data_IF_274474196525
#
_entry.id   IF_274474196525
#
_cell.length_a   1.000
_cell.length_b   1.000
_cell.length_c   1.000
_cell.angle_alpha   90.00
_cell.angle_beta   90.00
_cell.angle_gamma   90.00
#
_symmetry.space_group_name_H-M   'P 1'
#
loop_
_entity.id
_entity.type
_entity.pdbx_description
1 polymer ?
#
# COMPACT_ATOMS: atom_id res chain seq x y z
N UNK A 1 -0.38 -36.09 -86.76
CA UNK A 1 1.07 -34.94 -86.27
C UNK A 1 0.61 -34.74 -84.53
N UNK A 2 0.69 -35.72 -83.94
CA UNK A 2 0.88 -35.54 -82.39
C UNK A 2 1.62 -34.62 -81.60
N UNK A 3 1.66 -33.65 -81.12
CA UNK A 3 1.90 -32.55 -80.32
C UNK A 3 1.70 -32.73 -78.22
N UNK A 4 2.99 -33.72 -78.59
CA UNK A 4 2.88 -33.82 -76.45
C UNK A 4 3.10 -32.83 -76.12
N UNK A 5 2.01 -32.85 -75.09
CA UNK A 5 2.31 -31.16 -74.15
C UNK A 5 2.50 -31.50 -72.84
N UNK A 6 4.58 -31.82 -72.95
CA UNK A 6 4.83 -31.37 -71.48
C UNK A 6 5.13 -29.98 -70.97
N UNK A 7 3.83 -30.58 -69.56
CA UNK A 7 3.81 -29.52 -68.34
C UNK A 7 5.16 -29.93 -68.06
N UNK A 8 6.23 -28.95 -67.68
CA UNK A 8 7.73 -29.14 -66.74
C UNK A 8 6.67 -28.59 -65.25
N UNK A 9 7.28 -29.66 -64.36
CA UNK A 9 6.82 -29.21 -63.17
C UNK A 9 8.09 -27.89 -62.59
N UNK A 10 7.14 -26.83 -62.54
CA UNK A 10 7.92 -25.88 -61.86
C UNK A 10 8.45 -26.09 -60.64
N UNK A 11 10.06 -26.19 -60.09
CA UNK A 11 10.97 -26.65 -59.40
C UNK A 11 10.84 -25.12 -58.29
N UNK A 12 9.97 -25.27 -57.41
CA UNK A 12 10.27 -24.15 -56.55
C UNK A 12 12.00 -23.72 -56.02
N UNK A 13 12.18 -23.28 -56.85
CA UNK A 13 14.20 -22.35 -56.90
C UNK A 13 14.28 -22.41 -55.32
N UNK A 14 15.55 -22.63 -55.01
CA UNK A 14 16.01 -22.28 -53.85
C UNK A 14 15.57 -21.14 -52.82
N UNK A 15 15.84 -20.09 -53.99
CA UNK A 15 15.03 -18.79 -53.42
C UNK A 15 13.79 -18.39 -52.77
N UNK A 16 12.88 -19.02 -53.40
CA UNK A 16 11.26 -18.90 -53.40
C UNK A 16 11.50 -20.03 -52.06
N UNK A 17 11.72 -21.16 -51.94
CA UNK A 17 11.91 -21.82 -50.49
C UNK A 17 12.46 -20.96 -49.54
N UNK A 18 13.68 -20.28 -49.49
CA UNK A 18 14.20 -19.68 -48.56
C UNK A 18 13.06 -18.54 -48.08
N UNK A 19 12.74 -17.51 -49.14
CA UNK A 19 11.86 -16.60 -48.68
C UNK A 19 10.30 -17.24 -48.39
N UNK A 20 9.67 -18.10 -48.23
CA UNK A 20 8.84 -19.04 -47.67
C UNK A 20 9.01 -19.05 -46.40
N UNK A 21 10.41 -19.58 -46.15
CA UNK A 21 10.72 -20.18 -44.97
C UNK A 21 11.44 -18.92 -44.24
N UNK A 22 11.86 -17.83 -44.63
CA UNK A 22 12.08 -16.45 -43.52
C UNK A 22 10.54 -15.72 -43.39
N UNK A 23 9.40 -15.89 -44.15
CA UNK A 23 7.86 -15.46 -44.02
C UNK A 23 7.99 -16.38 -43.18
N UNK A 24 7.42 -17.44 -42.91
CA UNK A 24 7.32 -18.49 -42.05
C UNK A 24 7.75 -17.83 -40.36
N UNK A 25 9.15 -18.22 -40.35
CA UNK A 25 9.69 -17.34 -39.62
C UNK A 25 9.15 -15.96 -38.58
N UNK A 26 9.25 -15.17 -39.53
CA UNK A 26 8.81 -13.68 -39.46
C UNK A 26 7.53 -14.11 -38.97
N UNK A 27 6.21 -14.73 -39.47
CA UNK A 27 5.01 -15.11 -38.98
C UNK A 27 5.00 -15.82 -37.48
N UNK A 28 5.76 -16.38 -37.14
CA UNK A 28 6.41 -17.26 -36.24
C UNK A 28 6.68 -15.95 -34.89
N UNK A 29 7.69 -15.33 -35.03
CA UNK A 29 7.91 -14.29 -34.22
C UNK A 29 6.83 -13.30 -34.28
N UNK A 30 6.23 -12.82 -34.90
CA UNK A 30 5.04 -11.87 -34.73
C UNK A 30 3.67 -13.13 -33.37
N UNK A 31 3.71 -13.82 -34.05
CA UNK A 31 3.01 -14.60 -33.01
C UNK A 31 3.51 -14.56 -31.36
N UNK A 32 4.33 -15.51 -31.57
CA UNK A 32 4.80 -14.93 -30.12
C UNK A 32 5.21 -13.93 -29.23
N UNK A 33 5.37 -13.07 -30.08
CA UNK A 33 5.11 -11.60 -29.69
C UNK A 33 4.45 -11.18 -29.09
N UNK A 34 2.82 -11.31 -30.08
CA UNK A 34 1.54 -11.11 -29.83
C UNK A 34 1.08 -11.57 -28.57
N UNK A 35 1.48 -13.32 -28.81
CA UNK A 35 0.88 -13.73 -27.04
C UNK A 35 1.73 -13.38 -26.03
N UNK A 36 2.89 -12.71 -25.91
CA UNK A 36 3.42 -12.48 -24.70
C UNK A 36 3.29 -10.96 -24.56
N UNK A 37 2.72 -10.48 -25.17
CA UNK A 37 1.85 -9.38 -25.13
C UNK A 37 0.40 -8.90 -24.06
N UNK A 38 -0.01 -9.86 -25.22
CA UNK A 38 -1.60 -10.77 -24.40
C UNK A 38 -1.17 -10.96 -22.90
N UNK A 39 0.09 -11.99 -22.66
CA UNK A 39 0.23 -12.31 -21.50
C UNK A 39 0.40 -11.35 -20.14
N UNK A 40 1.50 -10.45 -21.05
CA UNK A 40 1.93 -9.25 -20.06
C UNK A 40 0.57 -8.04 -19.87
N UNK A 41 -0.24 -7.98 -21.07
CA UNK A 41 -1.44 -7.00 -20.38
C UNK A 41 -2.80 -8.05 -19.83
N UNK A 42 -2.21 -9.14 -19.36
CA UNK A 42 -3.77 -9.96 -18.77
C UNK A 42 -2.65 -9.84 -17.33
N UNK A 43 -1.56 -10.14 -17.09
CA UNK A 43 -0.78 -9.59 -15.89
C UNK A 43 -0.66 -8.10 -15.33
N UNK A 44 -0.34 -7.56 -16.13
CA UNK A 44 -0.94 -6.04 -15.82
C UNK A 44 -2.20 -5.84 -15.42
N UNK A 45 -3.01 -5.86 -15.79
CA UNK A 45 -5.03 -5.94 -15.52
C UNK A 45 -4.97 -6.81 -14.29
N UNK A 46 -4.67 -7.97 -13.55
CA UNK A 46 -4.67 -8.66 -12.98
C UNK A 46 -4.17 -7.70 -11.82
N UNK A 47 -2.78 -7.55 -11.82
CA UNK A 47 -1.96 -6.86 -10.86
C UNK A 47 -2.41 -5.22 -10.72
N UNK A 48 -2.89 -4.51 -11.65
CA UNK A 48 -3.86 -3.28 -11.05
C UNK A 48 -4.61 -3.13 -10.48
N UNK A 49 -5.57 -4.16 -10.54
CA UNK A 49 -6.97 -4.51 -9.76
C UNK A 49 -6.72 -5.20 -8.98
N UNK A 50 -6.02 -5.73 -8.57
CA UNK A 50 -5.46 -6.32 -7.14
C UNK A 50 -4.93 -5.33 -6.28
N UNK A 51 -4.22 -4.40 -6.47
CA UNK A 51 -3.57 -3.78 -6.05
C UNK A 51 -4.49 -2.35 -5.52
N UNK A 52 -5.66 -2.06 -7.00
CA UNK A 52 -5.87 -0.34 -6.73
C UNK A 52 -6.68 -0.22 -5.25
N UNK A 53 -7.66 -1.08 -4.50
CA UNK A 53 -8.29 -0.48 -3.33
C UNK A 53 -7.33 -0.06 -1.76
N UNK A 54 -6.33 -0.37 -2.14
CA UNK A 54 -5.13 -0.12 -0.90
C UNK A 54 -3.81 0.45 -1.23
N UNK A 55 -3.65 0.86 -2.57
CA UNK A 55 -2.54 1.59 -3.01
C UNK A 55 -2.22 2.94 -2.35
N UNK A 56 -3.40 3.51 -2.47
CA UNK A 56 -2.93 4.80 -1.33
C UNK A 56 -2.23 4.73 -0.20
N UNK A 57 -2.88 3.84 0.49
CA UNK A 57 -2.45 3.35 2.00
C UNK A 57 -0.87 3.05 2.18
N UNK A 58 -0.98 2.43 0.57
CA UNK A 58 0.46 1.86 0.95
C UNK A 58 1.58 3.25 0.18
N UNK A 59 1.12 3.77 -0.50
CA UNK A 59 1.66 5.14 -1.30
C UNK A 59 2.40 5.83 -0.41
N UNK A 60 1.27 6.30 0.60
CA UNK A 60 1.36 7.04 1.82
C UNK A 60 2.25 6.40 2.88
N UNK A 61 2.16 5.00 3.08
CA UNK A 61 3.48 4.64 4.11
C UNK A 61 5.16 4.71 3.38
N UNK A 62 4.96 4.89 1.96
CA UNK A 62 6.20 5.05 1.41
C UNK A 62 6.40 6.54 0.97
N UNK A 63 5.69 7.17 1.07
CA UNK A 63 6.04 8.98 1.20
C UNK A 63 6.62 8.79 2.33
N UNK A 64 6.11 8.57 3.23
CA UNK A 64 6.59 8.84 4.95
C UNK A 64 7.56 8.41 5.28
N UNK A 65 8.48 7.41 4.70
CA UNK A 65 9.30 6.97 4.46
C UNK A 65 10.50 7.70 4.66
N UNK A 66 10.57 7.58 3.10
CA UNK A 66 11.30 8.70 2.08
C UNK A 66 11.46 10.57 2.51
N UNK A 67 10.27 10.71 3.47
CA UNK A 67 10.39 12.00 3.80
C UNK A 67 11.20 12.00 4.81
N UNK A 68 10.69 11.14 5.63
CA UNK A 68 11.43 11.18 7.04
C UNK A 68 13.21 10.79 6.74
N UNK A 69 13.80 9.85 5.81
CA UNK A 69 14.68 9.61 5.58
C UNK A 69 15.67 10.67 4.67
N UNK A 70 14.72 11.66 4.48
CA UNK A 70 15.06 12.91 4.00
C UNK A 70 15.60 13.89 5.35
N UNK A 71 14.74 14.39 6.13
CA UNK A 71 14.82 14.99 7.33
C UNK A 71 16.11 14.49 7.57
N UNK A 72 15.90 13.07 8.30
CA UNK A 72 17.26 12.96 9.01
C UNK A 72 18.49 13.17 8.57
N UNK A 73 18.71 13.07 7.53
CA UNK A 73 19.66 13.08 6.35
C UNK A 73 19.65 13.48 5.24
N UNK A 74 20.10 14.64 4.83
CA UNK A 74 20.23 15.58 3.54
C UNK A 74 20.04 14.58 2.41
N UNK A 75 19.87 14.13 1.31
CA UNK A 75 19.85 13.22 0.03
C UNK A 75 21.04 13.88 -1.22
N UNK A 76 21.47 13.51 -1.52
CA UNK A 76 21.83 14.04 -3.19
C UNK A 76 20.97 13.45 -3.90
N UNK A 77 21.10 14.16 -5.30
CA UNK A 77 19.65 13.69 -6.71
C UNK A 77 20.05 12.14 -6.45
N UNK A 78 21.40 11.58 -6.86
CA UNK A 78 21.33 10.27 -7.10
C UNK A 78 20.70 9.27 -5.76
N UNK A 79 21.03 9.63 -4.57
CA UNK A 79 20.46 8.62 -3.16
C UNK A 79 18.89 9.07 -3.31
N UNK A 80 18.72 10.55 -3.52
CA UNK A 80 17.23 10.71 -3.88
C UNK A 80 16.36 9.54 -4.79
N UNK A 81 16.66 9.64 -6.26
CA UNK A 81 16.21 8.65 -7.43
C UNK A 81 16.20 7.60 -6.41
N UNK A 82 17.23 7.01 -5.71
CA UNK A 82 17.42 5.14 -5.62
C UNK A 82 16.59 5.36 -4.45
N UNK A 83 16.34 5.79 -3.57
CA UNK A 83 15.24 5.80 -2.23
C UNK A 83 13.84 5.87 -2.51
N UNK A 84 13.80 6.55 -3.57
CA UNK A 84 12.54 6.86 -4.49
C UNK A 84 12.38 5.33 -5.01
N UNK A 85 13.03 4.91 -5.95
CA UNK A 85 13.14 3.73 -6.78
C UNK A 85 12.74 2.55 -5.64
N UNK A 86 13.58 2.35 -4.58
CA UNK A 86 13.29 1.49 -3.20
C UNK A 86 11.99 1.88 -2.46
N UNK A 87 11.58 2.93 -2.25
CA UNK A 87 9.90 3.07 -1.58
C UNK A 87 8.94 2.28 -2.86
N UNK A 88 8.92 2.43 -3.76
CA UNK A 88 8.28 1.86 -4.78
C UNK A 88 8.31 0.97 -4.86
N UNK A 89 9.46 -0.24 -5.27
CA UNK A 89 9.55 -1.27 -4.72
C UNK A 89 9.30 -2.12 -3.63
N UNK A 90 9.06 -1.52 -2.40
CA UNK A 90 9.10 -2.33 -1.63
C UNK A 90 7.29 -1.83 -1.13
N UNK A 91 6.91 -0.82 -1.64
CA UNK A 91 5.38 -0.31 -1.07
C UNK A 91 4.78 -0.91 -2.47
N UNK A 92 4.89 -1.56 -3.71
CA UNK A 92 4.26 -2.44 -4.47
C UNK A 92 4.57 -3.88 -3.94
N UNK A 93 5.74 -4.23 -3.47
CA UNK A 93 5.65 -5.71 -2.67
C UNK A 93 5.05 -5.82 -1.99
N UNK A 94 5.01 -4.59 -1.09
CA UNK A 94 3.69 -5.33 0.41
C UNK A 94 2.09 -4.70 0.25
N UNK A 95 2.23 -3.95 -0.46
CA UNK A 95 0.78 -4.44 -1.60
C UNK A 95 0.33 -5.58 -1.69
N UNK A 96 0.79 -5.88 -2.77
CA UNK A 96 0.76 -7.10 -3.26
C UNK A 96 0.49 -8.28 -2.14
N UNK A 97 1.54 -8.42 -1.78
CA UNK A 97 1.89 -9.49 -0.32
C UNK A 97 0.51 -9.48 0.66
N UNK A 98 0.04 -8.05 0.90
CA UNK A 98 -1.35 -7.79 1.85
C UNK A 98 -2.54 -8.83 1.00
N UNK A 99 -2.71 -8.00 -0.43
CA UNK A 99 -4.02 -7.97 -0.95
C UNK A 99 -4.17 -9.32 -1.80
N UNK A 100 -3.15 -9.91 -2.66
CA UNK A 100 -3.15 -11.44 -2.58
C UNK A 100 -3.84 -12.55 -1.16
N UNK A 101 -3.15 -12.51 -0.08
CA UNK A 101 -3.53 -12.86 0.60
C UNK A 101 -5.00 -12.54 1.29
N UNK A 102 -5.37 -11.61 1.69
CA UNK A 102 -6.57 -10.79 1.30
C UNK A 102 -7.76 -11.60 0.86
N UNK A 103 -7.58 -10.85 -0.42
CA UNK A 103 -8.68 -11.57 -1.46
C UNK A 103 -8.59 -13.10 -1.71
N UNK A 104 -7.63 -14.05 -1.58
CA UNK A 104 -7.58 -14.92 -1.77
C UNK A 104 -8.51 -16.09 -0.15
N UNK A 105 -8.67 -15.30 1.01
CA UNK A 105 -8.63 -15.39 1.90
C UNK A 105 -10.21 -15.50 2.02
N UNK A 106 -11.23 -14.41 1.39
CA UNK A 106 -12.07 -14.26 1.44
C UNK A 106 -12.76 -13.64 0.10
N UNK A 107 -12.86 -14.62 -0.99
CA UNK A 107 -13.40 -14.10 -1.94
C UNK A 107 -14.30 -13.95 -1.75
N UNK A 108 -15.65 -14.53 -1.15
CA UNK A 108 -17.06 -13.99 -0.90
C UNK A 108 -17.74 -12.56 -1.24
N UNK A 109 -16.85 -12.12 0.18
CA UNK A 109 -16.47 -11.12 0.32
C UNK A 109 -16.43 -9.71 -0.56
N UNK A 110 -15.31 -10.38 -1.27
CA UNK A 110 -15.23 -9.06 -2.55
C UNK A 110 -15.99 -9.81 -4.19
N UNK A 111 -16.91 -10.63 -3.83
CA UNK A 111 -17.88 -11.04 -4.67
C UNK A 111 -19.09 -9.99 -4.98
N UNK A 112 -19.11 -9.81 -3.55
CA UNK A 112 -20.26 -8.52 -3.22
C UNK A 112 -20.04 -7.17 -3.04
N UNK A 113 -18.69 -6.83 -2.96
CA UNK A 113 -18.27 -5.52 -2.46
C UNK A 113 -17.38 -5.19 -3.64
N UNK A 114 -16.56 -5.44 -4.08
CA UNK A 114 -15.69 -5.26 -5.23
C UNK A 114 -15.24 -6.59 -6.30
N UNK A 115 -16.54 -6.19 -7.23
CA UNK A 115 -16.26 -7.45 -8.31
C UNK A 115 -15.78 -7.07 -9.51
N UNK A 116 -14.58 -5.99 -9.33
CA UNK A 116 -14.03 -5.80 -9.98
C UNK A 116 -12.36 -6.25 -9.86
N UNK A 117 -12.24 -6.99 -8.48
CA UNK A 117 -11.08 -7.47 -7.65
C UNK A 117 -10.77 -8.88 -9.43
N UNK A 118 -9.38 -9.52 -9.12
CA UNK A 118 -9.19 -10.27 -10.12
C UNK A 118 -9.91 -11.49 -10.16
N UNK A 119 -10.09 -12.16 -8.46
CA UNK A 119 -10.22 -13.49 -8.44
C UNK A 119 -12.54 -13.42 -8.72
N UNK A 120 -13.16 -12.16 -8.27
CA UNK A 120 -14.26 -11.81 -8.55
C UNK A 120 -14.76 -11.37 -10.51
N UNK A 121 -13.91 -11.05 -11.10
CA UNK A 121 -13.69 -10.61 -12.86
C UNK A 121 -13.51 -12.04 -13.40
N UNK A 122 -13.11 -12.81 -12.31
CA UNK A 122 -12.76 -13.94 -13.25
C UNK A 122 -11.62 -14.08 -14.08
N UNK A 123 -10.60 -12.98 -13.90
CA UNK A 123 -9.28 -13.14 -14.34
C UNK A 123 -8.26 -14.03 -13.87
N UNK A 124 -8.58 -14.44 -12.60
CA UNK A 124 -7.67 -15.71 -12.00
C UNK A 124 -8.43 -16.60 -11.00
N UNK A 125 -8.20 -17.61 -11.17
CA UNK A 125 -8.85 -18.65 -10.63
C UNK A 125 -8.74 -18.23 -8.95
N UNK A 126 -8.86 -19.01 -8.11
CA UNK A 126 -8.72 -19.20 -6.12
C UNK A 126 -7.08 -19.82 -6.45
N UNK A 127 -7.31 -20.85 -7.21
CA UNK A 127 -5.51 -21.65 -6.73
C UNK A 127 -4.50 -20.78 -7.53
N UNK A 128 -4.88 -19.96 -8.89
CA UNK A 128 -3.77 -18.86 -9.13
C UNK A 128 -3.60 -18.09 -8.16
N UNK A 129 -4.34 -17.83 -7.59
CA UNK A 129 -4.48 -16.29 -6.41
C UNK A 129 -3.60 -16.83 -5.29
N UNK A 130 -3.66 -18.45 -5.05
CA UNK A 130 -3.37 -18.69 -3.76
C UNK A 130 -1.60 -19.30 -4.38
N UNK A 131 -1.35 -19.57 -5.24
CA UNK A 131 -0.12 -20.11 -5.57
C UNK A 131 0.62 -18.67 -5.87
N UNK A 132 0.30 -18.28 -6.61
CA UNK A 132 0.55 -16.16 -6.20
C UNK A 132 1.43 -15.66 -4.86
N UNK A 133 0.27 -15.81 -4.07
CA UNK A 133 0.20 -15.86 -2.23
C UNK A 133 1.69 -16.35 -1.77
N UNK A 134 1.25 -17.49 -2.26
CA UNK A 134 2.66 -18.58 -1.90
C UNK A 134 3.92 -17.88 -2.37
N UNK A 135 4.45 -17.88 -3.58
CA UNK A 135 5.19 -17.16 -4.32
C UNK A 135 5.86 -15.70 -3.63
N UNK A 136 5.13 -15.15 -3.59
CA UNK A 136 4.96 -13.94 -3.12
C UNK A 136 5.31 -13.60 -1.84
N UNK A 137 4.77 -13.89 -0.95
CA UNK A 137 5.29 -14.36 0.12
C UNK A 137 7.05 -14.89 0.37
N UNK A 138 7.29 -16.03 -0.01
CA UNK A 138 8.54 -16.79 0.29
C UNK A 138 9.92 -15.95 -0.90
N UNK A 139 8.98 -15.79 -2.17
CA UNK A 139 9.99 -14.58 -2.80
C UNK A 139 10.24 -13.46 -2.54
N UNK A 140 9.27 -12.56 -1.79
CA UNK A 140 9.72 -11.54 -1.04
C UNK A 140 10.53 -11.52 0.20
N UNK A 141 10.07 -12.43 0.68
CA UNK A 141 11.33 -12.28 1.98
C UNK A 141 12.68 -13.00 1.50
N UNK A 142 12.74 -13.77 0.67
CA UNK A 142 13.95 -14.12 0.29
C UNK A 142 14.70 -12.75 -0.33
N UNK A 143 14.17 -12.46 -1.22
CA UNK A 143 14.55 -10.86 -1.89
C UNK A 143 14.88 -9.88 -0.57
N UNK A 144 14.19 -9.60 0.03
CA UNK A 144 14.05 -8.69 1.08
C UNK A 144 15.56 -8.90 2.29
N UNK A 145 15.57 -10.00 2.30
CA UNK A 145 16.94 -10.60 3.12
C UNK A 145 18.25 -10.94 2.28
N UNK A 146 18.33 -10.80 1.18
CA UNK A 146 19.26 -10.96 0.63
C UNK A 146 19.60 -9.27 -0.17
N UNK A 147 18.95 -8.30 -0.51
CA UNK A 147 19.11 -7.53 -0.83
C UNK A 147 19.43 -6.53 0.48
N UNK A 148 18.66 -6.50 1.78
CA UNK A 148 18.57 -5.13 2.75
C UNK A 148 18.81 -6.28 3.81
N UNK A 149 19.40 -7.64 4.11
CA UNK A 149 19.56 -7.81 5.13
C UNK A 149 18.49 -8.51 6.03
N UNK A 150 18.86 -9.56 7.33
CA UNK A 150 18.07 -10.19 8.30
C UNK A 150 17.00 -9.20 8.86
N UNK A 151 17.37 -7.98 9.28
CA UNK A 151 16.28 -7.12 9.97
C UNK A 151 15.27 -6.40 9.10
N UNK A 152 15.40 -6.27 8.40
CA UNK A 152 14.30 -5.97 7.22
C UNK A 152 13.51 -6.95 6.56
N UNK A 153 14.21 -8.51 6.15
CA UNK A 153 13.24 -9.50 6.51
C UNK A 153 12.30 -10.07 7.69
N UNK A 154 13.01 -9.55 8.60
CA UNK A 154 12.00 -10.12 10.22
C UNK A 154 11.07 -9.22 10.01
N UNK A 155 10.92 -7.34 9.53
CA UNK A 155 9.99 -6.91 9.89
C UNK A 155 9.09 -7.01 8.71
N UNK A 156 9.21 -7.45 7.64
CA UNK A 156 8.63 -8.06 6.00
C UNK A 156 7.50 -9.40 7.00
N UNK A 157 8.51 -10.09 7.67
CA UNK A 157 7.76 -11.35 8.47
C UNK A 157 6.65 -10.71 9.60
N UNK A 158 6.85 -10.48 10.45
CA UNK A 158 6.22 -9.59 11.26
C UNK A 158 4.73 -8.94 10.25
N UNK A 159 4.55 -8.52 9.53
CA UNK A 159 3.87 -8.11 8.74
C UNK A 159 2.98 -9.28 8.06
N UNK A 160 3.70 -9.80 7.29
CA UNK A 160 2.97 -11.85 6.89
C UNK A 160 2.38 -11.85 8.53
N UNK A 161 2.90 -12.41 9.44
CA UNK A 161 2.52 -13.17 10.34
C UNK A 161 1.01 -12.40 10.63
N UNK A 162 0.79 -10.79 10.63
CA UNK A 162 0.19 -10.14 11.18
C UNK A 162 -1.01 -10.01 10.13
N UNK A 163 -0.95 -10.48 8.76
CA UNK A 163 -1.72 -10.79 7.68
C UNK A 163 -2.70 -12.03 7.97
N UNK A 164 -1.36 -13.11 8.07
CA UNK A 164 -2.28 -13.94 8.57
C UNK A 164 -2.87 -14.34 9.61
N UNK A 165 -2.94 -14.06 10.90
CA UNK A 165 -3.18 -13.85 11.98
C UNK A 165 -4.79 -12.80 11.91
N UNK A 166 -5.06 -11.88 10.86
CA UNK A 166 -6.18 -10.95 11.00
C UNK A 166 -6.81 -11.93 9.92
N UNK A 167 -6.30 -12.07 8.49
CA UNK A 167 -7.29 -12.28 7.10
C UNK A 167 -7.21 -13.87 7.24
N UNK A 168 -6.20 -14.77 7.46
CA UNK A 168 -6.24 -15.78 7.13
C UNK A 168 -6.71 -17.05 8.33
N UNK A 169 -6.15 -17.17 9.35
CA UNK A 169 -6.32 -17.77 10.59
C UNK A 169 -5.73 -17.00 12.01
N UNK A 170 -6.90 -16.85 13.02
CA UNK A 170 -8.08 -17.42 13.16
C UNK A 170 -9.12 -16.45 12.98
N UNK A 171 -8.94 -15.64 12.29
CA UNK A 171 -9.64 -13.99 11.74
C UNK A 171 -10.84 -13.62 12.77
N UNK A 172 -9.96 -13.01 13.48
CA UNK A 172 -10.73 -12.30 14.33
C UNK A 172 -11.29 -11.15 14.24
N UNK A 173 -12.91 -11.17 13.80
CA UNK A 173 -13.53 -10.30 13.40
C UNK A 173 -14.18 -8.79 14.27
N UNK A 174 -13.35 -8.19 14.79
CA UNK A 174 -13.80 -7.32 15.73
C UNK A 174 -13.43 -5.78 15.33
N UNK A 175 -13.53 -4.84 15.44
CA UNK A 175 -13.31 -3.66 15.43
C UNK A 175 -12.16 -3.21 16.02
N UNK A 176 -12.01 -3.42 16.87
CA UNK A 176 -10.55 -3.53 17.56
C UNK A 176 -9.19 -4.01 16.50
N UNK A 177 -9.75 -5.42 16.48
CA UNK A 177 -8.35 -5.91 15.70
C UNK A 177 -8.29 -5.35 14.20
N UNK A 178 -9.41 -4.77 13.45
CA UNK A 178 -9.35 -4.31 12.44
C UNK A 178 -8.33 -2.89 12.43
N UNK A 179 -8.93 -2.13 13.53
CA UNK A 179 -7.86 -1.10 14.10
C UNK A 179 -6.91 -1.19 14.44
N UNK A 180 -6.44 -2.15 15.24
CA UNK A 180 -5.00 -2.76 15.71
C UNK A 180 -4.14 -3.17 14.79
N UNK A 181 -4.94 -4.44 13.09
CA UNK A 181 -3.73 -4.47 12.01
C UNK A 181 -3.55 -3.58 11.71
N UNK A 182 -4.47 -2.28 11.08
CA UNK A 182 -4.11 -1.15 10.43
C UNK A 182 -2.36 -0.16 11.31
N UNK A 183 -2.75 0.06 12.88
CA UNK A 183 -1.30 0.45 13.74
C UNK A 183 -0.42 -0.13 13.34
N UNK A 184 -0.30 -1.65 13.75
CA UNK A 184 0.57 -2.37 13.34
C UNK A 184 1.28 -2.63 12.39
N UNK A 185 0.49 -2.75 11.09
CA UNK A 185 0.81 -3.01 9.96
C UNK A 185 2.00 -1.59 9.55
N UNK A 186 1.12 -0.29 9.79
CA UNK A 186 2.07 0.95 9.68
C UNK A 186 3.59 0.78 10.77
N UNK A 187 3.34 0.42 11.55
CA UNK A 187 4.47 0.24 12.18
C UNK A 187 5.74 -0.38 11.62
N UNK A 188 5.36 -1.80 11.46
CA UNK A 188 6.12 -3.13 10.63
C UNK A 188 6.42 -2.69 9.58
N UNK A 189 5.88 -1.56 8.85
CA UNK A 189 6.24 -1.04 7.39
C UNK A 189 7.18 0.20 7.28
N UNK A 190 6.77 0.88 8.77
CA UNK A 190 7.70 2.37 8.83
C UNK A 190 8.88 1.33 9.18
N UNK A 191 9.08 0.60 9.71
CA UNK A 191 10.22 -0.07 10.14
C UNK A 191 11.23 -0.81 9.19
N UNK A 192 10.51 -1.84 8.49
CA UNK A 192 10.74 -2.01 7.29
C UNK A 192 11.66 -0.74 6.02
N UNK A 193 10.31 0.26 6.04
CA UNK A 193 11.27 1.08 5.16
C UNK A 193 12.27 1.95 6.16
N UNK A 194 12.32 2.03 7.07
CA UNK A 194 13.73 2.65 7.78
C UNK A 194 15.01 1.82 7.38
N UNK A 195 14.73 0.14 7.48
CA UNK A 195 15.81 -0.58 7.08
C UNK A 195 16.33 -0.09 6.00
N UNK A 196 15.40 -0.60 4.96
CA UNK A 196 15.82 -0.09 3.63
C UNK A 196 16.15 1.03 2.95
N UNK A 197 15.75 1.97 3.58
CA UNK A 197 16.20 3.34 3.07
C UNK A 197 17.82 3.71 4.51
N UNK A 198 18.02 2.87 5.24
CA UNK A 198 18.95 3.36 5.92
C UNK A 198 20.46 3.62 5.28
N UNK A 199 20.82 4.73 5.47
CA UNK A 199 21.78 4.71 5.48
C UNK A 199 23.47 4.79 6.37
N UNK A 200 24.54 5.53 6.41
CA UNK A 200 24.84 5.28 7.59
C UNK A 200 24.67 6.62 8.85
N UNK A 201 23.15 6.44 8.81
CA UNK A 201 22.86 7.49 10.10
C UNK A 201 22.27 6.68 10.82
N UNK A 202 21.83 7.31 12.21
CA UNK A 202 21.34 6.34 12.63
C UNK A 202 19.98 6.42 12.81
N UNK A 203 19.24 4.92 12.97
CA UNK A 203 17.82 4.11 13.28
C UNK A 203 16.90 5.50 13.48
N UNK A 204 15.76 4.95 12.66
CA UNK A 204 14.92 6.24 13.93
C UNK A 204 14.26 5.64 14.82
N UNK A 205 14.21 6.63 15.70
CA UNK A 205 13.90 5.90 17.41
C UNK A 205 12.46 5.17 17.19
N UNK A 206 12.78 4.10 17.98
CA UNK A 206 11.54 3.02 18.33
C UNK A 206 10.77 3.81 19.28
N UNK A 207 10.25 4.93 19.87
CA UNK A 207 9.73 5.96 20.74
C UNK A 207 9.01 6.73 19.71
N UNK A 208 9.51 6.74 18.88
CA UNK A 208 8.32 7.81 17.34
C UNK A 208 7.52 6.31 16.76
N UNK A 209 7.86 5.74 16.24
CA UNK A 209 7.42 4.91 16.24
C UNK A 209 5.90 4.02 16.93
N UNK A 210 6.60 3.77 18.11
CA UNK A 210 5.35 3.46 18.93
C UNK A 210 4.46 4.48 19.35
N UNK A 211 4.78 6.00 19.48
CA UNK A 211 3.90 6.91 19.48
C UNK A 211 2.73 6.84 18.35
N UNK A 212 3.22 7.05 16.86
CA UNK A 212 2.32 6.65 15.70
C UNK A 212 1.22 5.55 15.97
N UNK A 213 2.30 4.17 16.09
CA UNK A 213 1.07 3.22 16.94
C UNK A 213 -0.06 3.32 17.61
N UNK A 214 0.46 4.76 18.78
CA UNK A 214 -0.72 4.30 19.85
C UNK A 214 -2.09 5.77 18.96
N UNK A 215 -1.28 6.52 18.68
CA UNK A 215 -1.68 7.14 18.06
C UNK A 215 -3.13 7.01 17.09
N UNK A 216 -2.69 6.17 15.83
CA UNK A 216 -3.23 5.41 15.05
C UNK A 216 -4.56 4.58 15.30
N UNK A 217 -4.01 4.23 16.46
CA UNK A 217 -5.03 3.13 17.61
C UNK A 217 -5.92 3.61 17.57
N UNK A 218 -5.88 4.96 18.44
CA UNK A 218 -6.82 5.76 18.96
C UNK A 218 -7.43 6.70 17.62
N UNK A 219 -7.41 6.75 16.34
CA UNK A 219 -7.96 7.74 15.35
C UNK A 219 -8.37 6.97 14.04
N UNK A 220 -7.84 5.94 14.10
CA UNK A 220 -7.85 4.97 12.97
C UNK A 220 -9.33 5.14 12.33
N UNK A 221 -10.33 4.51 13.56
CA UNK A 221 -11.81 4.40 13.05
C UNK A 221 -12.11 5.53 12.47
N UNK A 222 -11.64 6.39 11.96
CA UNK A 222 -12.50 8.03 11.35
C UNK A 222 -12.57 7.49 9.66
N UNK A 223 -11.39 5.83 9.49
CA UNK A 223 -11.73 5.60 7.97
C UNK A 223 -12.99 5.17 8.16
N UNK A 224 -14.07 4.69 9.15
CA UNK A 224 -14.83 3.82 9.21
C UNK A 224 -16.45 4.93 8.93
N UNK A 225 -15.77 5.81 9.05
CA UNK A 225 -17.36 6.88 9.14
C UNK A 225 -18.17 6.71 7.67
N UNK A 226 -17.22 6.72 6.86
CA UNK A 226 -17.73 6.94 4.97
C UNK A 226 -18.25 5.56 4.73
N UNK A 227 -17.79 4.42 5.41
CA UNK A 227 -18.14 3.37 4.97
C UNK A 227 -19.14 2.29 5.60
N UNK A 228 -20.33 3.06 6.18
CA UNK A 228 -20.66 2.42 7.15
C UNK A 228 -22.05 1.56 6.78
N UNK A 229 -22.97 1.94 5.16
CA UNK A 229 -23.56 1.23 4.35
C UNK A 229 -22.70 -0.31 4.04
N UNK A 230 -21.57 -0.14 2.83
CA UNK A 230 -20.72 -0.98 2.67
C UNK A 230 -20.43 -2.05 3.64
N UNK A 231 -19.83 -1.91 5.09
CA UNK A 231 -19.59 -2.24 5.87
C UNK A 231 -20.89 -3.59 6.75
N UNK A 232 -22.16 -3.03 6.79
CA UNK A 232 -23.23 -3.04 6.41
C UNK A 232 -23.67 -4.22 5.91
N UNK A 233 -23.06 -3.98 4.80
CA UNK A 233 -23.93 -5.12 3.79
C UNK A 233 -22.87 -6.27 3.72
N UNK A 234 -21.84 -6.07 4.27
CA UNK A 234 -20.80 -7.10 4.59
C UNK A 234 -20.88 -7.91 5.60
N UNK A 235 -22.03 -7.58 6.24
CA UNK A 235 -21.98 -8.22 8.24
C UNK A 235 -20.60 -7.64 8.76
N UNK A 236 -19.78 -6.31 8.75
CA UNK A 236 -19.03 -6.31 9.36
C UNK A 236 -19.32 -5.30 11.06
N UNK A 237 -18.36 -5.64 11.57
CA UNK A 237 -18.96 -4.87 13.17
C UNK A 237 -17.57 -4.05 13.53
N UNK A 238 -17.99 -2.66 12.73
CA UNK A 238 -17.02 -1.64 12.83
C UNK A 238 -16.90 -0.79 14.04
N UNK A 239 -16.64 0.10 14.56
CA UNK A 239 -16.68 0.76 15.94
C UNK A 239 -17.94 1.36 15.93
N UNK A 240 -18.20 2.61 14.70
CA UNK A 240 -19.28 3.26 14.65
C UNK A 240 -20.63 2.85 14.83
N UNK A 241 -20.72 1.16 14.27
CA UNK A 241 -22.12 0.85 13.79
C UNK A 241 -22.25 0.04 14.96
N UNK A 242 -21.45 0.00 15.90
CA UNK A 242 -21.44 -0.64 17.69
C UNK A 242 -21.93 0.44 18.59
N UNK A 243 -22.31 1.74 17.95
CA UNK A 243 -22.65 2.83 19.19
C UNK A 243 -23.82 3.46 18.32
N UNK A 244 -24.68 3.76 19.65
CA UNK A 244 -25.73 4.99 19.39
C UNK A 244 -25.43 6.28 18.77
N UNK A 245 -26.36 6.77 17.69
CA UNK A 245 -26.45 8.35 17.56
C UNK A 245 -25.37 8.93 18.30
N UNK A 246 -25.96 9.26 19.69
CA UNK A 246 -25.16 10.08 20.54
C UNK A 246 -23.72 9.47 21.05
N UNK A 247 -23.66 8.38 21.00
CA UNK A 247 -22.21 7.61 21.30
C UNK A 247 -21.75 7.82 19.96
N UNK A 248 -21.84 7.71 18.61
CA UNK A 248 -21.05 8.44 17.54
C UNK A 248 -20.66 9.87 17.31
N UNK A 249 -21.34 10.56 17.73
CA UNK A 249 -21.54 12.02 18.05
C UNK A 249 -20.55 12.43 19.40
N UNK A 250 -20.04 11.98 20.45
CA UNK A 250 -19.37 11.59 21.27
C UNK A 250 -17.90 11.26 20.76
N UNK A 251 -17.85 10.01 20.10
CA UNK A 251 -17.06 9.22 19.40
C UNK A 251 -15.95 10.64 18.46
N UNK A 252 -16.92 11.10 17.69
CA UNK A 252 -16.32 11.91 16.59
C UNK A 252 -15.61 12.87 17.34
N UNK A 253 -16.58 13.76 18.38
CA UNK A 253 -15.84 14.78 19.41
C UNK A 253 -15.04 14.69 20.07
N UNK A 254 -14.63 13.51 20.68
CA UNK A 254 -13.81 13.03 21.68
C UNK A 254 -12.36 12.81 20.43
N UNK A 255 -12.54 11.84 19.23
CA UNK A 255 -11.28 11.87 18.59
C UNK A 255 -10.71 13.44 17.98
N UNK A 256 -11.72 14.25 17.83
CA UNK A 256 -11.44 15.76 17.67
C UNK A 256 -10.46 16.46 18.73
N UNK A 257 -10.66 16.21 19.91
CA UNK A 257 -10.17 16.53 20.86
C UNK A 257 -8.98 16.22 20.99
N UNK A 258 -9.28 14.45 20.99
CA UNK A 258 -7.36 14.09 21.28
C UNK A 258 -6.51 14.73 20.16
N UNK A 259 -7.36 14.36 18.99
CA UNK A 259 -6.07 15.02 17.73
C UNK A 259 -5.82 16.29 18.00
N UNK A 260 -6.39 17.55 18.52
CA UNK A 260 -6.14 19.00 18.93
C UNK A 260 -5.25 18.84 20.07
N UNK A 261 -5.37 17.90 21.56
CA UNK A 261 -4.46 18.13 22.31
C UNK A 261 -3.33 17.34 22.13
N UNK A 262 -2.89 16.06 21.17
CA UNK A 262 -2.06 15.41 20.68
C UNK A 262 -1.19 16.18 20.31
N UNK A 263 -1.69 17.09 19.16
CA UNK A 263 -0.99 18.37 18.35
C UNK A 263 -0.34 19.04 19.22
N UNK A 264 -1.14 19.80 20.28
CA UNK A 264 -0.43 21.03 21.09
C UNK A 264 0.28 19.94 22.00
N UNK A 265 0.45 18.93 22.61
CA UNK A 265 1.42 18.14 23.00
C UNK A 265 2.52 18.15 22.15
N UNK A 266 2.84 18.26 20.78
CA UNK A 266 4.24 18.27 20.37
C UNK A 266 4.57 19.23 20.03
N UNK A 267 3.45 20.12 19.91
CA UNK A 267 4.06 21.76 19.32
C UNK A 267 4.64 22.57 21.27
N UNK A 268 4.13 21.98 22.37
CA UNK A 268 4.95 22.22 23.07
C UNK A 268 6.09 21.72 23.41
N UNK A 269 6.24 20.41 23.19
CA UNK A 269 7.41 19.62 23.44
C UNK A 269 8.45 20.32 22.29
N UNK A 270 8.39 20.59 21.11
CA UNK A 270 8.94 20.99 19.87
C UNK A 270 9.61 23.00 20.28
N UNK A 271 8.80 23.22 20.91
CA UNK A 271 8.69 24.53 21.81
C UNK A 271 9.54 24.81 22.15
N UNK A 272 10.07 23.95 23.41
CA UNK A 272 11.03 23.79 24.20
C UNK A 272 12.13 23.41 23.51
N UNK A 273 12.03 22.54 22.14
CA UNK A 273 13.68 22.51 21.74
C UNK A 273 14.13 23.19 20.47
N UNK A 274 13.23 24.39 19.94
CA UNK A 274 13.22 25.44 19.03
C UNK A 274 14.53 25.94 18.51
N UNK A 275 15.17 25.60 19.56
CA UNK A 275 16.22 26.07 19.34
C UNK A 275 17.66 25.47 19.03
N UNK A 276 17.07 23.95 18.64
CA UNK A 276 18.54 22.89 18.38
C UNK A 276 18.04 22.74 16.98
N UNK A 277 17.05 22.86 16.77
CA UNK A 277 17.04 22.83 14.73
C UNK A 277 15.94 23.72 14.27
N UNK A 278 16.31 24.43 13.56
CA UNK A 278 15.61 25.55 12.61
C UNK A 278 14.41 24.66 11.80
N UNK A 279 13.95 23.27 11.71
CA UNK A 279 12.88 22.68 11.23
C UNK A 279 12.04 22.20 12.36
N UNK A 280 11.99 22.25 13.78
CA UNK A 280 11.81 22.22 14.69
C UNK A 280 10.29 23.00 14.19
N UNK A 281 9.90 23.98 14.42
CA UNK A 281 9.18 25.27 14.36
C UNK A 281 8.27 25.11 13.16
N UNK A 282 8.81 24.74 12.03
CA UNK A 282 8.25 24.81 11.06
C UNK A 282 7.12 23.71 10.68
N UNK A 283 7.49 22.23 11.36
CA UNK A 283 6.99 21.41 10.96
C UNK A 283 6.08 21.16 12.15
N UNK A 284 6.27 21.62 13.59
CA UNK A 284 5.16 21.69 14.64
C UNK A 284 4.18 22.61 14.38
N UNK A 285 4.13 23.66 14.09
CA UNK A 285 3.38 24.70 13.48
C UNK A 285 2.16 24.01 12.43
N UNK A 286 3.06 23.41 11.16
CA UNK A 286 2.74 22.26 10.35
C UNK A 286 1.40 21.58 10.76
N UNK A 287 1.90 20.78 11.12
CA UNK A 287 1.26 19.33 12.49
C UNK A 287 0.25 19.93 12.88
N UNK A 288 0.57 21.32 13.78
CA UNK A 288 -0.68 21.57 14.77
C UNK A 288 -1.93 22.13 13.84
N UNK A 289 -1.74 22.79 12.36
CA UNK A 289 -2.87 23.63 11.76
C UNK A 289 -3.14 22.11 10.86
N UNK A 290 -2.51 21.35 10.35
CA UNK A 290 -3.36 20.06 10.08
C UNK A 290 -4.12 19.48 11.12
N UNK A 291 -3.74 18.88 12.09
CA UNK A 291 -4.73 18.33 13.60
C UNK A 291 -5.25 19.03 13.53
N UNK A 292 -5.98 20.82 13.53
CA UNK A 292 -7.11 21.53 13.82
C UNK A 292 -7.57 21.01 12.49
N UNK A 293 -7.19 20.94 11.36
CA UNK A 293 -8.53 21.07 10.40
C UNK A 293 -9.01 19.61 9.71
N UNK A 294 -8.19 18.67 10.93
CA UNK A 294 -8.70 17.27 10.30
C UNK A 294 -9.59 16.78 11.88
N UNK A 295 -9.49 17.60 12.84
CA UNK A 295 -10.70 17.71 13.59
C UNK A 295 -11.82 18.68 13.57
N UNK A 296 -11.50 19.87 12.71
CA UNK A 296 -12.49 20.36 12.58
C UNK A 296 -13.40 19.51 11.29
N UNK A 297 -12.85 19.13 10.55
CA UNK A 297 -13.74 18.36 9.41
C UNK A 297 -14.39 16.85 9.96
N UNK A 298 -13.62 16.01 10.59
CA UNK A 298 -14.08 15.07 11.76
C UNK A 298 -15.47 15.83 12.87
N UNK A 299 -15.63 16.61 13.62
CA UNK A 299 -16.76 17.34 13.92
C UNK A 299 -18.21 17.79 13.31
N UNK A 300 -17.40 18.52 12.54
CA UNK A 300 -18.22 19.44 11.79
C UNK A 300 -19.22 18.63 10.25
N UNK A 301 -18.54 17.30 10.07
CA UNK A 301 -18.82 16.20 8.84
C UNK A 301 -20.58 15.79 9.32
N UNK A 302 -21.14 16.45 8.07
CA UNK A 302 -22.64 15.78 7.62
C UNK A 302 -22.71 15.16 6.37
N UNK A 303 -22.09 14.43 6.14
CA UNK A 303 -22.06 13.53 4.80
C UNK A 303 -21.02 12.87 4.58
N UNK A 304 -21.62 11.31 3.58
CA UNK A 304 -20.19 10.36 3.62
C UNK A 304 -19.32 11.03 2.78
N UNK A 305 -19.55 12.13 1.84
CA UNK A 305 -18.49 12.25 1.06
C UNK A 305 -17.55 13.18 1.24
N UNK A 306 -17.72 14.17 2.61
CA UNK A 306 -16.84 14.65 3.84
C UNK A 306 -16.09 14.15 4.58
N UNK A 307 -16.85 12.98 4.31
CA UNK A 307 -15.83 12.09 5.50
C UNK A 307 -15.12 11.06 5.08
N UNK A 308 -15.33 10.54 3.42
CA UNK A 308 -14.66 9.95 2.79
C UNK A 308 -13.49 10.45 2.38
N UNK A 309 -13.27 11.96 2.22
CA UNK A 309 -12.75 13.38 1.94
C UNK A 309 -11.81 13.36 3.01
N UNK A 310 -12.28 13.38 4.11
CA UNK A 310 -11.22 13.67 5.57
C UNK A 310 -10.05 12.46 5.63
N UNK A 311 -11.12 11.28 5.40
CA UNK A 311 -9.99 10.36 5.18
C UNK A 311 -8.97 10.35 4.25
N UNK A 312 -9.25 10.22 2.96
CA UNK A 312 -8.32 9.80 1.94
C UNK A 312 -7.55 11.27 1.50
N UNK A 313 -8.06 12.44 2.49
CA UNK A 313 -7.20 13.51 1.62
C UNK A 313 -6.82 14.69 3.22
N UNK A 314 -7.18 14.14 4.37
CA UNK A 314 -6.64 14.97 5.86
C UNK A 314 -6.24 13.90 6.86
N UNK A 315 -6.37 12.94 6.72
CA UNK A 315 -6.18 12.09 7.47
C UNK A 315 -4.16 12.03 7.60
N UNK A 316 -4.15 11.60 6.14
CA UNK A 316 -2.89 10.96 6.03
C UNK A 316 -1.58 12.20 6.11
N UNK A 317 -2.63 13.35 5.06
CA UNK A 317 -1.11 14.34 5.47
C UNK A 317 -0.77 15.09 7.06
N UNK A 318 -2.07 14.55 7.94
CA UNK A 318 -1.69 14.92 9.19
C UNK A 318 -0.85 14.08 10.12
N UNK A 319 -1.03 12.64 9.62
CA UNK A 319 -0.24 11.59 10.03
C UNK A 319 1.24 12.37 9.67
N UNK A 320 1.19 11.95 8.51
CA UNK A 320 2.99 12.78 7.93
C UNK A 320 3.35 13.71 8.66
N UNK A 321 2.53 14.72 9.11
CA UNK A 321 3.13 15.91 9.56
C UNK A 321 3.75 15.77 11.39
N UNK A 322 2.31 15.11 11.42
CA UNK A 322 2.99 14.61 13.05
C UNK A 322 4.31 13.69 12.99
N UNK A 323 4.22 12.89 12.35
CA UNK A 323 5.70 11.56 12.18
C UNK A 323 6.96 12.38 11.78
N UNK A 324 6.95 13.56 10.68
CA UNK A 324 7.98 14.31 10.75
C UNK A 324 8.54 15.52 11.96
N UNK A 325 7.40 15.86 12.09
CA UNK A 325 7.85 16.89 13.22
C UNK A 325 8.44 16.23 14.63
N UNK A 326 7.61 14.84 14.90
CA UNK A 326 8.50 13.73 16.28
C UNK A 326 9.86 13.73 15.33
N UNK A 327 9.84 13.53 14.46
CA UNK A 327 11.53 13.10 13.98
C UNK A 327 12.42 13.83 14.50
N UNK A 328 11.85 15.75 13.86
CA UNK A 328 12.56 16.37 13.98
C UNK A 328 13.06 17.04 15.23
N UNK A 329 11.90 16.89 16.14
CA UNK A 329 11.61 17.17 17.55
C UNK A 329 13.24 15.67 18.22
N UNK A 330 13.52 15.07 17.86
CA UNK A 330 14.33 13.73 18.65
C UNK A 330 15.59 13.57 17.97
N UNK A 331 15.80 14.15 16.74
CA UNK A 331 17.18 14.82 15.83
C UNK A 331 18.29 15.19 16.17
#
# INVERSE_FOLDING_TARGET
MAFYNSKLPTKTGPLQKKSKTLSKHAATLKAMSSSLLLKTQHEMDVTIRLLKSNAVGFAFISISGLLTRAILSPMSMTETTLSTFKVLMIGFLCNYIFDIANQASSPLEDYLNKPYRPIPAGLISLDQARARWIISWTLGLIIIYSCFGPWAALHLLHFEILIWACYVWPRWKSWFIRNYFAAAAYFMLSRLLAQVLRASSPNRSFAIDTIIFFWLMATIHIQEFHDLEGDRKSNRKTLPMVLSDKGLKTLRSGTSIFIIAFGSGILLVGGAKMAQDILVVPTCVLQQVLSCVLAYRISASDSVEMDKATYHIYYYPSLIAILLSLVTIVR
#
